data_IF_462655945444
#
_entry.id   IF_462655945444
#
_cell.length_a   1.000
_cell.length_b   1.000
_cell.length_c   1.000
_cell.angle_alpha   90.00
_cell.angle_beta   90.00
_cell.angle_gamma   90.00
#
_symmetry.space_group_name_H-M   'P 1'
#
loop_
_entity.id
_entity.type
_entity.pdbx_description
1 polymer ?
#
# COMPACT_ATOMS: atom_id res chain seq x y z
N UNK A 1 -5.20 -28.14 -31.39
CA UNK A 1 -4.42 -27.98 -30.25
C UNK A 1 -3.42 -26.86 -30.10
N UNK A 2 -2.78 -26.71 -31.10
CA UNK A 2 -1.45 -25.27 -31.25
C UNK A 2 -2.01 -24.01 -30.84
N UNK A 3 -2.80 -23.63 -31.46
CA UNK A 3 -3.84 -22.23 -31.27
C UNK A 3 -4.43 -21.60 -29.88
N UNK A 4 -4.66 -23.30 -28.85
CA UNK A 4 -5.20 -22.72 -27.67
C UNK A 4 -4.30 -22.40 -27.11
N UNK A 5 -3.36 -23.47 -27.15
CA UNK A 5 -1.85 -22.98 -26.21
C UNK A 5 -1.47 -21.76 -26.19
N UNK A 6 -1.44 -21.30 -27.53
CA UNK A 6 -1.18 -19.74 -27.84
C UNK A 6 -2.15 -19.28 -27.14
N UNK A 7 -3.04 -18.86 -27.00
CA UNK A 7 -4.09 -18.36 -26.52
C UNK A 7 -4.14 -17.79 -25.51
N UNK A 8 -3.87 -19.63 -24.68
CA UNK A 8 -3.50 -19.59 -23.17
C UNK A 8 -2.24 -19.24 -22.82
N UNK A 9 -1.39 -19.24 -23.37
CA UNK A 9 0.33 -18.83 -22.93
C UNK A 9 0.15 -17.16 -23.02
N UNK A 10 -0.67 -16.42 -24.26
CA UNK A 10 -0.58 -15.24 -24.25
C UNK A 10 -1.10 -14.52 -23.43
N UNK A 11 -2.38 -14.85 -22.68
CA UNK A 11 -2.93 -14.28 -21.70
C UNK A 11 -2.24 -14.70 -19.92
N UNK A 12 -1.89 -15.59 -19.96
CA UNK A 12 -1.13 -16.19 -18.72
C UNK A 12 0.13 -15.71 -18.87
N UNK A 13 0.94 -15.54 -19.57
CA UNK A 13 2.53 -15.38 -19.66
C UNK A 13 2.61 -13.24 -19.49
N UNK A 14 2.12 -12.53 -19.64
CA UNK A 14 1.94 -11.39 -19.47
C UNK A 14 1.15 -11.42 -17.96
N UNK A 15 0.44 -12.00 -17.35
CA UNK A 15 0.23 -11.76 -15.91
C UNK A 15 1.31 -12.28 -14.81
N UNK A 16 1.80 -13.92 -15.03
CA UNK A 16 2.30 -14.29 -14.42
C UNK A 16 3.96 -13.69 -14.39
N UNK A 17 4.37 -13.59 -15.29
CA UNK A 17 5.46 -12.91 -15.50
C UNK A 17 6.29 -12.20 -14.79
N UNK A 18 5.41 -10.95 -14.77
CA UNK A 18 5.87 -9.70 -14.23
C UNK A 18 5.92 -10.39 -12.39
N UNK A 19 4.85 -10.67 -11.97
CA UNK A 19 4.73 -11.08 -10.38
C UNK A 19 6.10 -11.92 -9.98
N UNK A 20 6.58 -13.00 -11.03
CA UNK A 20 7.74 -13.81 -10.65
C UNK A 20 9.12 -12.89 -11.04
N UNK A 21 9.06 -11.96 -11.89
CA UNK A 21 10.19 -11.30 -12.06
C UNK A 21 10.29 -9.98 -10.55
N UNK A 22 9.09 -9.59 -10.19
CA UNK A 22 9.02 -8.50 -9.09
C UNK A 22 9.41 -8.97 -7.72
N UNK A 23 8.57 -10.50 -8.21
CA UNK A 23 8.86 -11.54 -6.65
C UNK A 23 10.12 -11.70 -6.42
N UNK A 24 11.32 -11.83 -7.48
CA UNK A 24 12.79 -12.34 -7.18
C UNK A 24 13.11 -10.77 -6.89
N UNK A 25 13.14 -9.67 -7.29
CA UNK A 25 13.91 -8.54 -6.98
C UNK A 25 13.48 -8.03 -5.90
N UNK A 26 11.94 -7.92 -5.60
CA UNK A 26 11.61 -7.03 -4.29
C UNK A 26 11.00 -8.21 -3.01
N UNK A 27 10.72 -9.44 -3.81
CA UNK A 27 10.12 -10.14 -2.63
C UNK A 27 10.52 -10.35 -1.01
N UNK A 28 10.60 -10.80 -0.51
CA UNK A 28 11.15 -11.28 1.06
C UNK A 28 10.62 -12.33 1.10
N UNK A 29 11.37 -13.03 1.58
CA UNK A 29 11.08 -14.44 2.25
C UNK A 29 11.76 -15.54 1.48
N UNK A 30 12.28 -16.52 2.41
CA UNK A 30 12.99 -17.78 2.24
C UNK A 30 12.25 -18.56 0.94
N UNK A 31 11.51 -18.74 0.86
CA UNK A 31 10.47 -19.35 0.03
C UNK A 31 9.86 -18.80 -1.13
N UNK A 32 9.75 -18.97 -2.18
CA UNK A 32 8.61 -18.37 -3.69
C UNK A 32 7.40 -18.27 -3.02
N UNK A 33 6.70 -18.72 -2.64
CA UNK A 33 5.03 -18.53 -1.88
C UNK A 33 5.23 -17.51 -0.85
N UNK A 34 5.99 -17.61 0.19
CA UNK A 34 6.51 -16.35 1.16
C UNK A 34 6.57 -14.71 0.08
N UNK A 35 7.60 -14.57 -0.36
CA UNK A 35 8.19 -14.00 -1.61
C UNK A 35 6.74 -13.18 -2.26
N UNK A 36 6.33 -14.34 -3.72
CA UNK A 36 5.05 -14.12 -4.10
C UNK A 36 3.87 -13.08 -2.97
N UNK A 37 3.72 -13.79 -1.80
CA UNK A 37 3.01 -13.03 -1.07
C UNK A 37 3.82 -11.62 -0.65
N UNK A 38 4.68 -11.41 -0.05
CA UNK A 38 5.07 -9.91 0.34
C UNK A 38 5.04 -9.31 -1.29
N UNK A 39 5.13 -9.88 -2.36
CA UNK A 39 5.35 -8.72 -3.30
C UNK A 39 3.62 -8.24 -3.60
N UNK A 40 2.50 -9.33 -3.21
CA UNK A 40 0.86 -8.71 -4.18
C UNK A 40 0.36 -8.10 -2.60
N UNK A 41 1.59 -8.36 -1.08
CA UNK A 41 0.53 -7.28 -0.32
C UNK A 41 1.29 -5.93 -0.23
N UNK A 42 0.36 -4.83 0.05
CA UNK A 42 0.69 -3.60 0.35
C UNK A 42 1.60 -3.54 1.89
N UNK A 43 2.64 -2.83 2.23
CA UNK A 43 3.69 -2.63 3.62
C UNK A 43 3.59 -0.95 3.62
N UNK A 44 2.25 -1.12 4.82
CA UNK A 44 2.31 0.18 4.97
C UNK A 44 4.00 0.96 5.54
N UNK A 45 5.10 0.02 6.01
CA UNK A 45 6.27 0.73 6.32
C UNK A 45 7.05 0.97 5.04
N UNK A 46 6.79 0.79 3.99
CA UNK A 46 7.83 0.78 2.81
C UNK A 46 7.40 2.22 1.76
N UNK A 47 8.07 2.69 1.22
CA UNK A 47 7.82 3.63 0.19
C UNK A 47 6.97 2.58 -1.14
N UNK A 48 6.11 3.83 -1.54
CA UNK A 48 5.64 3.22 -2.90
C UNK A 48 6.41 2.80 -3.91
N UNK A 49 7.38 2.97 -4.03
CA UNK A 49 8.45 2.52 -5.32
C UNK A 49 9.16 1.47 -4.67
N UNK A 50 8.62 0.89 -3.52
CA UNK A 50 9.07 -0.49 -2.99
C UNK A 50 7.86 -1.57 -3.19
N UNK A 51 6.77 -1.26 -3.10
CA UNK A 51 5.89 -1.80 -3.70
C UNK A 51 5.71 -2.76 -4.51
N UNK A 52 5.82 -4.23 -4.39
CA UNK A 52 6.07 -4.98 -5.32
C UNK A 52 4.36 -4.85 -6.37
N UNK A 53 3.44 -4.97 -5.85
CA UNK A 53 2.02 -4.57 -6.46
C UNK A 53 2.20 -3.27 -7.59
N UNK A 54 3.05 -2.32 -7.17
CA UNK A 54 2.63 -1.07 -7.71
C UNK A 54 3.45 -1.19 -8.89
N UNK A 55 4.80 -2.11 -9.38
CA UNK A 55 5.76 -2.66 -10.26
C UNK A 55 4.86 -3.71 -10.95
N UNK A 56 4.33 -4.81 -10.45
CA UNK A 56 2.96 -5.37 -11.39
C UNK A 56 2.07 -4.99 -11.97
N UNK A 57 1.56 -3.83 -11.63
CA UNK A 57 0.94 -2.92 -12.64
C UNK A 57 0.86 -2.50 -13.34
N UNK A 58 2.30 -1.98 -13.85
CA UNK A 58 2.79 -0.88 -14.49
C UNK A 58 3.46 -2.35 -15.61
N UNK A 59 3.86 -3.16 -15.38
CA UNK A 59 4.86 -4.35 -15.97
C UNK A 59 3.77 -4.88 -16.79
N UNK A 60 2.64 -5.36 -16.42
CA UNK A 60 1.74 -6.42 -16.64
C UNK A 60 0.87 -5.70 -17.89
N UNK A 61 0.21 -4.61 -17.98
CA UNK A 61 -0.63 -4.17 -19.11
C UNK A 61 0.48 -3.93 -19.92
N UNK A 62 1.74 -3.52 -19.70
CA UNK A 62 3.19 -3.33 -21.02
C UNK A 62 3.46 -4.48 -21.71
N UNK A 63 3.51 -5.55 -20.69
CA UNK A 63 3.37 -6.63 -21.29
C UNK A 63 2.28 -7.55 -22.22
N UNK A 64 1.34 -7.47 -21.88
CA UNK A 64 -0.17 -7.02 -22.60
C UNK A 64 0.62 -6.43 -23.98
N UNK A 65 0.55 -5.08 -24.02
CA UNK A 65 0.44 -4.10 -25.31
C UNK A 65 1.83 -5.25 -26.01
N UNK A 66 2.59 -5.74 -25.71
CA UNK A 66 3.90 -6.17 -26.22
C UNK A 66 3.31 -7.35 -26.89
N UNK A 67 2.86 -8.18 -26.11
CA UNK A 67 2.24 -9.64 -26.34
C UNK A 67 1.41 -9.69 -27.59
N UNK A 68 0.11 -8.66 -27.51
CA UNK A 68 -1.44 -8.26 -28.27
C UNK A 68 -0.31 -7.54 -29.32
N UNK A 69 0.69 -7.04 -29.55
CA UNK A 69 1.21 -6.26 -30.39
C UNK A 69 1.95 -7.12 -31.42
N UNK A 70 2.69 -7.81 -31.24
CA UNK A 70 3.21 -8.71 -31.62
C UNK A 70 2.53 -9.63 -32.90
N UNK A 71 1.44 -10.30 -32.41
CA UNK A 71 0.33 -10.85 -32.67
C UNK A 71 -0.60 -9.69 -34.22
N UNK A 72 -0.33 -8.74 -33.56
CA UNK A 72 -1.57 -7.84 -34.26
C UNK A 72 -0.82 -7.01 -35.66
N UNK A 73 0.32 -6.95 -35.53
CA UNK A 73 1.37 -6.23 -35.96
C UNK A 73 2.23 -7.26 -37.27
N UNK A 74 2.14 -8.39 -36.70
CA UNK A 74 2.38 -9.64 -37.54
C UNK A 74 1.79 -9.53 -38.90
N UNK A 75 2.84 -9.36 -40.21
CA UNK A 75 2.40 -9.60 -41.83
C UNK A 75 2.25 -7.88 -42.06
N UNK A 76 2.39 -7.32 -40.98
CA UNK A 76 1.97 -5.77 -41.74
C UNK A 76 3.42 -4.70 -41.82
N UNK A 77 3.46 -3.74 -43.14
CA UNK A 77 4.96 -3.10 -43.06
C UNK A 77 4.52 -1.88 -42.41
N UNK A 78 5.86 -1.62 -42.17
CA UNK A 78 5.93 -0.22 -41.91
C UNK A 78 5.59 0.88 -42.60
N UNK A 79 4.69 2.07 -42.48
CA UNK A 79 4.49 2.81 -43.67
C UNK A 79 4.47 4.12 -42.85
N UNK A 80 5.34 5.42 -43.62
CA UNK A 80 4.86 6.43 -42.66
C UNK A 80 3.68 7.11 -43.38
N UNK A 81 3.01 6.82 -44.60
CA UNK A 81 1.92 7.81 -44.89
C UNK A 81 0.91 7.78 -44.31
N UNK A 82 0.12 8.76 -44.34
CA UNK A 82 -0.92 9.09 -43.60
C UNK A 82 -1.76 8.02 -43.36
N UNK A 83 -2.08 7.45 -44.43
CA UNK A 83 -2.92 5.66 -44.60
C UNK A 83 -2.12 4.64 -43.54
N UNK A 84 -1.23 4.48 -43.51
CA UNK A 84 0.03 3.73 -43.05
C UNK A 84 -0.07 3.87 -41.44
N UNK A 85 -0.02 5.53 -41.02
CA UNK A 85 -0.91 5.59 -39.39
C UNK A 85 -1.64 5.40 -39.23
N UNK A 86 -2.92 5.63 -39.83
CA UNK A 86 -4.01 5.24 -39.85
C UNK A 86 -4.31 4.12 -39.48
N UNK A 87 -4.31 3.17 -40.36
CA UNK A 87 -4.08 1.60 -39.99
C UNK A 87 -3.44 1.00 -39.00
N UNK A 88 -1.95 1.82 -38.61
CA UNK A 88 -1.32 1.34 -37.27
C UNK A 88 -2.04 1.41 -36.22
N UNK A 89 -3.06 2.61 -36.21
CA UNK A 89 -3.67 3.16 -34.89
C UNK A 89 -4.90 2.02 -35.09
N UNK A 90 -5.64 1.85 -36.09
CA UNK A 90 -6.57 1.04 -35.79
C UNK A 90 -6.29 -0.49 -35.52
N UNK A 91 -5.36 -1.16 -36.23
CA UNK A 91 -5.02 -2.14 -35.96
C UNK A 91 -4.07 -2.20 -34.22
N UNK A 92 -3.91 -0.94 -33.53
CA UNK A 92 -2.95 -1.20 -32.46
C UNK A 92 -3.73 -0.90 -31.02
N UNK A 93 -5.35 -0.84 -31.93
CA UNK A 93 -6.23 -0.20 -30.44
C UNK A 93 -6.63 -1.17 -29.86
N UNK A 94 -6.68 -2.70 -29.73
CA UNK A 94 -6.18 -3.50 -28.25
C UNK A 94 -5.07 -3.75 -27.63
N UNK A 95 -4.12 -3.47 -28.60
CA UNK A 95 -3.03 -3.52 -27.86
C UNK A 95 -2.49 -1.93 -26.90
N UNK A 96 -2.94 -1.02 -27.48
CA UNK A 96 -2.85 0.46 -26.74
C UNK A 96 -4.02 0.50 -25.50
N UNK A 97 -5.19 -0.19 -25.96
CA UNK A 97 -6.04 -0.38 -24.71
C UNK A 97 -5.52 -1.17 -23.76
N UNK A 98 -4.90 -2.47 -23.58
CA UNK A 98 -4.38 -3.18 -22.64
C UNK A 98 -3.15 -2.15 -21.73
N UNK A 99 -2.57 -1.51 -22.90
CA UNK A 99 -0.93 -0.48 -22.38
C UNK A 99 -1.52 0.97 -21.38
N UNK A 100 -2.93 1.22 -21.49
CA UNK A 100 -3.78 2.47 -20.46
C UNK A 100 -4.41 1.91 -19.53
N UNK A 101 -4.34 0.77 -19.27
CA UNK A 101 -4.89 0.29 -18.04
C UNK A 101 -3.42 0.40 -17.00
N UNK A 102 -2.46 0.60 -17.46
CA UNK A 102 -1.21 1.02 -16.51
C UNK A 102 -1.30 2.08 -15.82
N UNK A 103 -2.14 2.99 -16.12
CA UNK A 103 -2.03 4.47 -15.39
C UNK A 103 -3.26 3.67 -14.54
N UNK A 104 -4.38 3.58 -14.69
CA UNK A 104 -5.84 3.76 -13.72
C UNK A 104 -4.94 2.13 -12.74
N UNK A 105 -4.31 1.72 -13.03
CA UNK A 105 -4.14 0.30 -12.21
C UNK A 105 -3.24 0.93 -11.20
N UNK A 106 -1.92 1.19 -11.75
CA UNK A 106 -1.10 1.97 -10.97
C UNK A 106 -1.40 3.17 -9.86
N UNK A 107 -2.38 3.91 -10.06
CA UNK A 107 -3.06 5.45 -9.55
C UNK A 107 -4.22 4.15 -8.17
N UNK A 108 -4.96 3.26 -8.46
CA UNK A 108 -5.40 2.45 -7.64
C UNK A 108 -4.41 1.91 -6.73
N UNK A 109 -3.18 1.42 -7.40
CA UNK A 109 -2.48 0.46 -6.09
C UNK A 109 -1.77 1.85 -5.11
N UNK A 110 -1.44 3.17 -5.53
CA UNK A 110 -1.12 4.36 -4.88
C UNK A 110 -2.23 4.53 -3.88
N UNK A 111 -3.39 4.71 -4.19
CA UNK A 111 -4.42 5.02 -3.28
C UNK A 111 -4.08 3.79 -2.16
N UNK A 112 -4.66 3.23 -2.61
CA UNK A 112 -4.65 2.03 -2.03
C UNK A 112 -3.60 1.55 -0.76
N UNK A 113 -2.23 1.78 -0.81
CA UNK A 113 -1.05 2.33 -0.46
C UNK A 113 -1.30 3.16 0.71
N UNK A 114 -1.92 4.69 0.32
CA UNK A 114 -1.82 5.88 1.00
C UNK A 114 -2.91 5.30 2.17
N UNK A 115 -3.76 4.97 1.60
CA UNK A 115 -5.76 4.58 2.76
C UNK A 115 -5.04 4.06 4.10
N UNK A 116 -4.05 2.52 3.53
CA UNK A 116 -3.26 1.90 4.76
C UNK A 116 -2.00 2.64 5.55
N UNK A 117 -1.67 3.90 5.02
CA UNK A 117 -0.58 4.36 6.04
C UNK A 117 -1.44 5.58 6.90
N UNK A 118 -2.23 6.24 6.05
CA UNK A 118 -3.41 6.77 7.08
C UNK A 118 -4.49 6.03 7.82
N UNK A 119 -4.78 5.14 7.85
CA UNK A 119 -4.97 3.98 8.61
C UNK A 119 -3.92 4.09 10.03
N UNK A 120 -3.00 3.28 9.89
CA UNK A 120 -1.91 3.11 10.79
C UNK A 120 -1.39 4.50 11.60
N UNK A 121 -1.38 5.35 10.83
CA UNK A 121 -1.30 6.96 11.43
C UNK A 121 -2.14 7.18 11.95
N UNK A 122 -3.81 7.37 12.38
CA UNK A 122 -4.72 7.07 12.95
C UNK A 122 -4.61 6.27 14.06
N UNK A 123 -4.80 4.97 13.88
CA UNK A 123 -3.91 4.06 14.96
C UNK A 123 -2.87 4.70 15.83
N UNK A 124 -2.16 5.04 15.84
CA UNK A 124 -0.75 5.49 16.51
C UNK A 124 -1.26 6.84 17.29
N UNK A 125 -1.85 7.48 16.16
CA UNK A 125 -2.20 8.83 16.72
C UNK A 125 -3.31 8.65 17.76
N UNK A 126 -4.63 8.07 17.85
CA UNK A 126 -5.21 7.41 18.64
C UNK A 126 -4.91 6.87 19.89
N UNK A 127 -3.59 6.02 20.23
CA UNK A 127 -2.73 5.61 21.06
C UNK A 127 -2.23 6.76 21.67
N UNK A 128 -1.49 7.48 20.88
CA UNK A 128 -0.89 8.50 21.62
C UNK A 128 -1.32 9.63 22.48
N UNK A 129 -2.57 9.69 22.13
CA UNK A 129 -3.47 10.72 22.56
C UNK A 129 -4.48 9.90 23.91
N UNK A 130 -4.50 8.49 23.99
CA UNK A 130 -5.56 8.07 25.21
C UNK A 130 -3.95 8.28 26.28
N UNK A 131 -2.82 7.51 25.66
CA UNK A 131 -1.73 8.21 26.62
C UNK A 131 -1.27 9.85 27.48
N UNK A 132 -1.65 10.31 26.33
CA UNK A 132 -1.60 11.74 26.76
C UNK A 132 -2.84 12.00 27.58
N UNK A 133 -4.29 11.75 27.15
CA UNK A 133 -5.40 12.27 28.13
C UNK A 133 -4.99 11.10 29.32
N UNK A 134 -4.40 10.19 29.90
CA UNK A 134 -4.17 9.38 30.60
C UNK A 134 -3.34 10.40 31.73
N UNK A 135 -1.84 10.80 31.14
CA UNK A 135 -1.35 11.63 31.85
C UNK A 135 -2.25 13.08 32.10
N UNK A 136 -2.93 13.44 31.60
CA UNK A 136 -3.57 14.99 31.79
C UNK A 136 -4.26 14.91 33.21
N UNK A 137 -5.13 14.07 32.78
CA UNK A 137 -5.85 13.52 34.29
C UNK A 137 -5.67 13.34 35.34
N UNK A 138 -4.59 12.45 35.45
CA UNK A 138 -3.47 12.13 36.62
C UNK A 138 -3.13 13.04 36.74
N UNK A 139 -2.63 14.20 35.85
CA UNK A 139 -1.81 15.57 36.84
C UNK A 139 -2.86 16.13 37.41
N UNK A 140 -3.84 16.58 36.59
CA UNK A 140 -5.15 17.03 37.23
C UNK A 140 -5.65 16.50 38.27
N UNK A 141 -5.99 15.25 38.69
CA UNK A 141 -6.34 14.83 39.74
C UNK A 141 -5.17 14.75 40.96
N UNK A 142 -4.09 14.85 40.76
CA UNK A 142 -3.15 15.37 41.40
C UNK A 142 -2.75 16.84 41.57
N UNK A 143 -3.28 17.59 40.96
CA UNK A 143 -3.12 19.20 40.80
C UNK A 143 -4.30 19.56 42.21
N UNK A 144 -5.43 18.59 41.69
CA UNK A 144 -7.05 18.79 43.04
C UNK A 144 -6.66 17.82 44.12
N UNK A 145 -5.93 17.19 44.38
CA UNK A 145 -5.24 16.36 45.71
C UNK A 145 -4.31 17.41 46.22
N UNK A 146 -3.41 18.29 45.88
CA UNK A 146 -2.76 18.75 46.38
C UNK A 146 -3.33 20.01 46.48
N UNK A 147 -4.30 20.70 46.12
CA UNK A 147 -4.85 21.67 46.60
C UNK A 147 -5.79 21.39 48.20
N UNK A 148 -6.43 20.14 48.25
CA UNK A 148 -7.08 19.84 49.56
C UNK A 148 -6.40 20.00 51.19
N UNK A 149 -6.06 20.94 51.77
CA UNK A 149 -5.59 21.70 52.55
C UNK A 149 -5.76 21.10 53.57
N UNK A 150 -5.33 21.28 54.76
CA UNK A 150 -5.85 20.95 55.83
C UNK A 150 -6.88 20.89 56.57
N UNK A 151 -7.42 19.90 57.01
CA UNK A 151 -8.64 19.41 57.29
C UNK A 151 -8.83 19.03 58.64
N UNK A 152 -9.55 20.17 59.22
CA UNK A 152 -10.19 20.03 60.73
C UNK A 152 -10.97 19.56 60.81
N UNK A 153 -10.85 18.16 61.99
CA UNK A 153 -12.02 17.13 62.45
C UNK A 153 -12.03 17.29 63.64
N UNK A 154 -13.64 17.89 63.95
CA UNK A 154 -14.03 17.77 65.52
C UNK A 154 -13.29 18.87 66.48
N UNK A 155 -12.80 20.19 65.95
CA UNK A 155 -12.03 21.11 66.56
C UNK A 155 -10.72 20.75 67.43
N UNK A 156 -10.55 19.48 67.63
CA UNK A 156 -9.01 18.92 68.27
C UNK A 156 -8.48 18.19 67.11
N UNK A 157 -8.63 17.76 66.04
CA UNK A 157 -7.73 17.14 64.74
C UNK A 157 -7.50 17.47 63.67
N UNK A 158 -6.20 17.86 63.68
CA UNK A 158 -5.57 18.76 62.50
C UNK A 158 -4.97 17.56 61.06
N UNK A 159 -5.45 16.67 60.55
CA UNK A 159 -5.13 16.13 59.37
C UNK A 159 -4.55 16.89 57.89
N UNK A 160 -3.35 16.45 58.21
CA UNK A 160 -2.78 17.13 56.51
C UNK A 160 -2.30 15.67 56.01
N UNK A 161 -3.13 15.76 55.11
CA UNK A 161 -2.86 15.17 53.80
C UNK A 161 -2.10 15.39 52.52
N UNK A 162 -0.60 14.43 52.85
CA UNK A 162 0.49 14.86 51.70
C UNK A 162 -0.01 13.54 50.72
N UNK A 163 -0.32 13.74 49.46
CA UNK A 163 -0.49 12.46 48.28
C UNK A 163 0.65 12.40 47.47
N UNK A 164 1.42 11.53 47.99
CA UNK A 164 2.87 10.57 47.31
C UNK A 164 2.63 10.56 46.05
N UNK A 165 2.78 10.96 44.96
CA UNK A 165 2.92 9.86 43.84
C UNK A 165 3.90 9.04 43.88
N UNK A 166 2.82 7.47 44.25
CA UNK A 166 3.79 6.73 43.71
C UNK A 166 4.06 6.07 42.12
N UNK A 167 5.39 6.30 41.76
CA UNK A 167 6.11 6.13 40.48
C UNK A 167 6.15 4.35 40.30
N UNK A 168 5.21 4.02 40.11
CA UNK A 168 5.66 2.92 39.66
C UNK A 168 6.53 2.78 37.94
N UNK A 169 7.42 1.74 38.39
CA UNK A 169 8.57 1.26 37.48
C UNK A 169 7.63 0.81 36.19
#
# INVERSE_FOLDING_TARGET
>A
MTDIVYLVALVLLPLFLPVLVVSSILGRGSWVLARLKSTLTLDEERGLAEQGLLWVSIISPFLYFIALGVIVWRGHSISLTSDGLRMFFSISTLPLGALSLSLPLSVLVSRLHATKQTAKQIKITNQKNNIYLFHSHRKELFGYFGQIGEVEYLDCLVGKFKVHPRVHK
#
